data_IF_970806288985
#
_entry.id   IF_970806288985
#
_cell.length_a   1.000
_cell.length_b   1.000
_cell.length_c   1.000
_cell.angle_alpha   90.00
_cell.angle_beta   90.00
_cell.angle_gamma   90.00
#
_symmetry.space_group_name_H-M   'P 1'
#
loop_
_entity.id
_entity.type
_entity.pdbx_description
1 polymer ?
#
# COMPACT_ATOMS: atom_id res chain seq x y z
N UNK A 1 -6.81 9.19 -30.31
CA UNK A 1 -6.99 8.89 -29.33
C UNK A 1 -7.47 7.22 -28.89
N UNK A 2 -6.35 6.45 -27.95
CA UNK A 2 -6.30 5.04 -27.74
C UNK A 2 -6.82 4.84 -26.86
N UNK A 3 -7.91 4.68 -26.54
CA UNK A 3 -8.70 4.06 -25.29
C UNK A 3 -7.98 3.05 -24.87
N UNK A 4 -6.86 2.54 -23.71
CA UNK A 4 -6.54 1.89 -23.25
C UNK A 4 -6.97 0.97 -22.40
N UNK A 5 -8.10 -0.15 -23.69
CA UNK A 5 -8.80 -0.81 -22.38
C UNK A 5 -8.21 -1.75 -21.19
N UNK A 6 -8.23 -1.36 -20.02
CA UNK A 6 -7.90 -2.07 -19.41
C UNK A 6 -8.45 -2.91 -18.80
N UNK A 7 -8.22 -4.61 -18.67
CA UNK A 7 -8.73 -5.84 -18.82
C UNK A 7 -8.99 -5.60 -17.04
N UNK A 8 -10.63 -4.98 -16.65
CA UNK A 8 -10.75 -4.86 -15.32
C UNK A 8 -10.29 -6.41 -14.71
N UNK A 9 -10.13 -7.66 -15.23
CA UNK A 9 -9.86 -8.80 -14.57
C UNK A 9 -8.57 -9.09 -14.18
N UNK A 10 -7.41 -8.49 -15.01
CA UNK A 10 -6.05 -8.46 -14.24
C UNK A 10 -5.50 -7.29 -13.93
N UNK A 11 -5.51 -6.46 -12.99
CA UNK A 11 -4.22 -5.47 -12.69
C UNK A 11 -3.20 -6.49 -11.79
N UNK A 12 -2.38 -7.19 -12.77
CA UNK A 12 -0.92 -7.84 -12.72
C UNK A 12 -0.07 -6.74 -11.87
N UNK A 13 0.79 -6.95 -11.23
CA UNK A 13 1.72 -5.99 -10.67
C UNK A 13 2.63 -5.64 -11.73
N UNK A 14 2.60 -6.40 -13.27
CA UNK A 14 3.51 -6.02 -14.01
C UNK A 14 3.81 -5.02 -15.29
N UNK A 15 2.36 -3.99 -14.87
CA UNK A 15 2.45 -2.50 -15.61
C UNK A 15 2.60 -1.40 -15.36
N UNK A 16 4.76 -1.04 -15.77
CA UNK A 16 5.90 -0.02 -15.02
C UNK A 16 4.83 1.39 -15.43
N UNK A 17 3.77 1.55 -16.74
CA UNK A 17 2.86 2.66 -17.07
C UNK A 17 2.16 3.48 -16.23
N UNK A 18 1.70 2.68 -15.43
CA UNK A 18 0.40 2.93 -14.19
C UNK A 18 0.83 3.47 -13.07
N UNK A 19 1.00 5.06 -12.67
CA UNK A 19 1.36 5.61 -11.69
C UNK A 19 0.24 5.15 -10.42
N UNK A 20 0.59 5.57 -9.12
CA UNK A 20 -0.53 5.48 -8.33
C UNK A 20 -1.61 7.10 -8.81
N UNK A 21 -0.95 7.84 -9.17
CA UNK A 21 -2.14 8.88 -9.65
C UNK A 21 -3.27 8.22 -11.02
N UNK A 22 -2.60 7.62 -11.51
CA UNK A 22 -3.85 7.12 -12.73
C UNK A 22 -4.24 5.94 -12.00
N UNK A 23 -3.72 5.06 -10.87
CA UNK A 23 -4.32 3.94 -10.06
C UNK A 23 -5.48 4.67 -9.36
N UNK A 24 -5.67 5.76 -8.44
CA UNK A 24 -6.14 6.41 -7.46
C UNK A 24 -7.51 7.24 -8.39
N UNK A 25 -7.23 7.62 -9.22
CA UNK A 25 -8.32 7.89 -9.99
C UNK A 25 -9.15 7.61 -10.60
N UNK A 26 -8.57 6.22 -10.81
CA UNK A 26 -9.78 5.25 -11.47
C UNK A 26 -10.34 4.40 -10.37
N UNK A 27 -9.55 4.48 -9.23
CA UNK A 27 -10.67 4.04 -7.90
C UNK A 27 -11.55 5.33 -7.36
N UNK A 28 -11.16 6.65 -7.81
CA UNK A 28 -12.19 7.66 -7.20
C UNK A 28 -13.73 7.26 -8.35
N UNK A 29 -13.28 6.97 -9.91
CA UNK A 29 -14.57 6.63 -11.35
C UNK A 29 -14.86 5.55 -10.37
N UNK A 30 -14.57 4.49 -10.23
CA UNK A 30 -15.18 3.09 -9.60
C UNK A 30 -16.05 3.59 -8.55
N UNK A 31 -15.66 5.02 -7.65
CA UNK A 31 -16.26 4.71 -6.05
C UNK A 31 -17.80 5.66 -6.55
N UNK A 32 -17.49 6.71 -7.48
CA UNK A 32 -18.60 7.58 -8.21
C UNK A 32 -19.77 6.38 -9.33
N UNK A 33 -19.36 5.40 -9.64
CA UNK A 33 -20.25 4.26 -10.17
C UNK A 33 -20.42 3.33 -9.55
N UNK A 34 -20.69 3.02 -8.14
CA UNK A 34 -21.10 2.42 -7.73
C UNK A 34 -19.92 0.71 -7.49
N UNK A 35 -19.06 0.67 -8.02
CA UNK A 35 -18.17 0.06 -8.34
C UNK A 35 -17.47 -0.41 -7.29
N UNK A 36 -17.84 -1.09 -6.47
CA UNK A 36 -17.13 -0.86 -4.81
C UNK A 36 -15.72 -1.81 -4.79
N UNK A 37 -16.15 -3.16 -5.24
CA UNK A 37 -14.69 -4.37 -5.14
C UNK A 37 -13.59 -3.71 -6.04
N UNK A 38 -13.46 -2.59 -7.21
CA UNK A 38 -12.45 -2.06 -7.83
C UNK A 38 -12.37 -1.22 -7.65
N UNK A 39 -13.19 -0.32 -6.66
CA UNK A 39 -12.67 0.99 -6.05
C UNK A 39 -12.20 0.02 -4.99
N UNK A 40 -11.70 -0.71 -3.96
CA UNK A 40 -10.76 -1.22 -2.87
C UNK A 40 -9.51 -1.10 -3.52
N UNK A 41 -9.95 -2.61 -4.87
CA UNK A 41 -8.50 -2.93 -5.59
C UNK A 41 -7.76 -2.20 -6.09
N UNK A 42 -8.22 -0.79 -6.42
CA UNK A 42 -7.52 0.14 -7.50
C UNK A 42 -6.89 1.30 -6.18
N UNK A 43 -7.85 1.63 -4.96
CA UNK A 43 -7.30 1.88 -4.15
C UNK A 43 -5.84 1.36 -3.25
N UNK A 44 -6.27 0.12 -2.97
CA UNK A 44 -5.29 -0.50 -2.42
C UNK A 44 -4.16 -0.95 -3.12
N UNK A 45 -4.00 -0.40 -4.71
CA UNK A 45 -2.93 -0.55 -5.51
C UNK A 45 -2.17 0.55 -5.64
N UNK A 46 -2.66 1.58 -5.81
CA UNK A 46 -2.32 3.14 -5.15
C UNK A 46 -1.75 3.13 -3.99
N UNK A 47 -2.17 2.75 -3.35
CA UNK A 47 -1.39 2.99 -2.11
C UNK A 47 -0.04 1.89 -2.14
N UNK A 48 -0.08 0.89 -2.29
CA UNK A 48 1.16 -0.10 -2.66
C UNK A 48 2.12 1.09 -3.19
N UNK A 49 1.66 1.27 -4.74
CA UNK A 49 2.41 1.98 -5.47
C UNK A 49 3.34 3.41 -4.89
N UNK A 50 2.22 4.10 -3.96
CA UNK A 50 2.79 5.70 -3.29
C UNK A 50 3.57 5.39 -2.52
N UNK A 51 3.37 4.40 -1.77
CA UNK A 51 4.56 3.81 -1.16
C UNK A 51 5.98 3.26 -1.23
N UNK A 52 5.73 2.95 -2.41
CA UNK A 52 7.34 2.05 -3.19
C UNK A 52 7.78 3.81 -3.93
N UNK A 53 7.03 4.89 -4.26
CA UNK A 53 7.32 5.53 -4.76
C UNK A 53 8.17 6.69 -4.03
N UNK A 54 7.66 6.92 -2.81
CA UNK A 54 7.70 7.28 -1.75
C UNK A 54 9.10 6.60 -1.57
N UNK A 55 9.57 5.78 -1.20
CA UNK A 55 10.48 4.36 -0.52
C UNK A 55 11.70 5.17 -1.48
N UNK A 56 11.52 5.02 -3.00
CA UNK A 56 12.70 4.94 -3.98
C UNK A 56 13.61 6.88 -3.34
N UNK A 57 12.59 7.44 -3.36
CA UNK A 57 13.39 9.28 -2.51
C UNK A 57 13.82 9.10 -1.04
N UNK A 58 13.56 7.81 -0.33
CA UNK A 58 13.67 8.31 1.13
C UNK A 58 14.65 7.43 1.50
N UNK A 59 16.27 7.97 1.05
CA UNK A 59 17.08 8.01 1.88
C UNK A 59 17.12 9.56 2.42
N UNK A 60 16.18 10.34 1.91
CA UNK A 60 16.59 11.89 2.28
C UNK A 60 14.98 11.85 3.51
N UNK A 61 14.28 11.62 3.10
CA UNK A 61 13.12 12.25 4.08
C UNK A 61 12.62 11.56 5.49
N UNK A 62 13.35 10.56 5.89
CA UNK A 62 13.55 10.04 7.27
C UNK A 62 13.22 11.20 8.67
N UNK A 63 13.11 12.29 8.53
CA UNK A 63 12.91 13.15 9.49
C UNK A 63 11.90 14.09 9.45
N UNK A 64 11.14 13.95 8.70
CA UNK A 64 10.10 14.88 8.59
C UNK A 64 8.58 14.43 8.43
N UNK A 65 8.15 13.74 8.16
CA UNK A 65 6.73 13.46 7.95
C UNK A 65 6.15 12.24 9.10
N UNK A 66 6.74 11.70 9.43
CA UNK A 66 6.37 10.57 10.29
C UNK A 66 5.15 9.30 10.06
N UNK A 67 5.83 9.36 8.32
CA UNK A 67 4.64 8.20 7.71
C UNK A 67 5.07 6.98 8.07
N UNK A 68 4.60 6.18 8.22
CA UNK A 68 4.04 5.04 9.00
C UNK A 68 4.25 4.05 8.07
N UNK A 69 5.54 3.21 8.69
CA UNK A 69 6.44 2.45 7.97
C UNK A 69 5.95 0.88 8.15
N UNK A 70 4.65 0.41 7.72
CA UNK A 70 3.98 -0.85 7.46
C UNK A 70 4.28 -1.64 6.18
N UNK A 71 4.76 -0.76 5.57
CA UNK A 71 4.78 -1.65 3.91
C UNK A 71 6.29 -2.11 3.53
N UNK A 72 7.39 -1.47 4.68
CA UNK A 72 8.95 -1.49 4.33
C UNK A 72 9.74 -3.02 4.97
N UNK A 73 8.91 -3.90 5.27
CA UNK A 73 8.94 -4.98 5.87
C UNK A 73 8.59 -5.90 4.41
N UNK A 74 7.76 -6.38 4.24
CA UNK A 74 6.95 -7.16 3.23
C UNK A 74 7.68 -6.56 1.94
N UNK A 75 7.94 -5.18 1.31
CA UNK A 75 8.63 -5.48 0.19
C UNK A 75 9.99 -6.78 -0.29
N UNK A 76 10.96 -5.68 0.84
CA UNK A 76 12.07 -6.18 0.94
C UNK A 76 12.16 -7.84 1.66
N UNK A 77 11.00 -8.45 2.31
CA UNK A 77 10.92 -9.58 2.69
C UNK A 77 10.40 -10.47 1.39
N UNK A 78 9.59 -9.67 0.68
CA UNK A 78 9.64 -10.81 -0.94
C UNK A 78 10.90 -10.97 -2.07
N UNK A 79 11.71 -9.85 -1.92
CA UNK A 79 12.71 -10.21 -2.70
C UNK A 79 13.94 -10.46 -1.95
N UNK A 80 13.41 -10.78 -0.39
CA UNK A 80 14.45 -11.37 0.57
C UNK A 80 14.02 -13.11 -0.08
N UNK A 81 12.67 -13.62 0.58
CA UNK A 81 12.19 -14.83 0.35
C UNK A 81 12.40 -15.46 -1.11
N UNK A 82 12.18 -14.58 -2.37
CA UNK A 82 12.45 -15.12 -3.64
C UNK A 82 13.41 -15.16 -3.75
N UNK A 83 14.84 -14.20 -3.19
CA UNK A 83 16.66 -14.57 -3.86
C UNK A 83 16.74 -15.94 -2.46
N UNK A 84 16.22 -16.30 -1.40
CA UNK A 84 16.61 -17.05 -0.40
C UNK A 84 16.14 -18.21 -0.99
N UNK A 85 15.07 -18.86 -2.24
CA UNK A 85 14.46 -19.45 -2.91
C UNK A 85 15.20 -20.20 -3.85
N UNK A 86 15.70 -18.76 -4.84
CA UNK A 86 16.42 -19.10 -5.98
C UNK A 86 17.83 -19.67 -6.14
N UNK A 87 18.65 -19.40 -4.98
CA UNK A 87 20.07 -19.28 -4.67
C UNK A 87 20.17 -20.43 -3.99
N UNK A 88 21.37 -21.81 -4.47
CA UNK A 88 21.58 -22.49 -3.85
C UNK A 88 22.04 -22.57 -2.82
N UNK A 89 21.90 -23.47 -1.77
CA UNK A 89 22.65 -23.34 0.31
C UNK A 89 23.94 -23.57 -0.16
N UNK A 90 24.80 -22.71 0.19
CA UNK A 90 26.36 -22.95 0.56
C UNK A 90 26.76 -24.47 1.16
N UNK A 91 27.91 -24.97 0.78
CA UNK A 91 28.75 -25.94 1.30
C UNK A 91 29.26 -25.58 2.62
N UNK A 92 30.10 -26.48 3.19
CA UNK A 92 30.86 -26.20 3.90
C UNK A 92 32.58 -24.97 3.77
N UNK A 93 32.25 -24.88 2.49
CA UNK A 93 33.61 -24.83 1.96
C UNK A 93 32.94 -22.82 1.81
N UNK A 94 34.71 -21.87 2.57
CA UNK A 94 34.66 -20.67 2.57
C UNK A 94 33.93 -20.32 0.95
N UNK A 95 34.87 -21.14 0.01
CA UNK A 95 34.37 -20.62 -1.24
C UNK A 95 33.10 -20.46 -1.90
N UNK A 96 32.41 -21.26 -1.36
CA UNK A 96 30.76 -21.82 -1.94
C UNK A 96 29.96 -20.88 -0.84
N UNK A 97 30.40 -20.46 0.24
CA UNK A 97 29.43 -19.58 1.19
C UNK A 97 29.99 -18.07 0.73
N UNK A 98 30.81 -17.28 0.47
CA UNK A 98 31.13 -16.19 -0.29
C UNK A 98 30.49 -16.18 -1.58
N UNK A 99 30.36 -16.94 -2.18
CA UNK A 99 29.30 -17.64 -3.65
C UNK A 99 28.36 -17.08 -3.59
N UNK A 100 27.42 -17.96 -2.60
CA UNK A 100 26.17 -17.85 -2.39
C UNK A 100 25.52 -16.36 -1.44
N UNK A 101 26.50 -15.60 -1.35
CA UNK A 101 26.25 -14.66 -0.13
C UNK A 101 26.44 -13.32 -1.45
N UNK A 102 27.20 -13.53 -2.60
CA UNK A 102 27.50 -12.55 -3.58
C UNK A 102 26.38 -12.81 -4.23
N UNK A 103 26.06 -14.16 -4.95
CA UNK A 103 24.49 -14.09 -5.73
C UNK A 103 23.44 -13.72 -5.19
N UNK A 104 23.49 -13.79 -3.82
CA UNK A 104 22.46 -12.72 -2.96
C UNK A 104 21.95 -11.83 -3.10
N UNK A 105 23.37 -11.29 -3.36
CA UNK A 105 23.55 -9.43 -2.89
C UNK A 105 22.99 -8.88 -4.92
N UNK A 106 23.54 -9.75 -5.36
CA UNK A 106 23.47 -9.37 -7.10
C UNK A 106 21.64 -9.66 -7.16
N UNK A 107 21.10 -11.10 -6.59
CA UNK A 107 19.43 -11.26 -6.86
C UNK A 107 18.89 -9.69 -6.46
N UNK A 108 19.09 -9.89 -4.79
CA UNK A 108 18.87 -8.49 -4.32
C UNK A 108 18.53 -7.13 -5.08
N UNK A 109 19.56 -6.91 -5.73
CA UNK A 109 19.70 -5.93 -6.36
C UNK A 109 19.32 -5.80 -7.41
N UNK A 110 19.28 -6.81 -8.35
CA UNK A 110 17.93 -6.95 -9.33
C UNK A 110 16.82 -6.89 -9.28
N UNK A 111 16.28 -7.94 -8.19
CA UNK A 111 14.84 -7.78 -7.52
C UNK A 111 14.66 -5.92 -7.40
N UNK A 112 15.61 -5.65 -6.35
CA UNK A 112 14.93 -4.22 -5.70
C UNK A 112 15.27 -3.50 -7.64
N UNK A 113 16.08 -3.65 -8.44
CA UNK A 113 16.06 -2.55 -9.43
C UNK A 113 14.95 -3.06 -10.74
N UNK A 114 14.61 -4.37 -10.86
CA UNK A 114 12.65 -4.48 -11.22
C UNK A 114 11.94 -4.02 -10.53
N UNK A 115 11.57 -4.64 -9.76
CA UNK A 115 10.74 -3.90 -8.63
C UNK A 115 11.11 -2.39 -8.60
N UNK A 116 12.03 -1.89 -8.37
CA UNK A 116 12.03 -0.51 -8.28
C UNK A 116 12.47 0.24 -9.60
N UNK A 117 11.98 -0.07 -10.65
CA UNK A 117 12.05 0.50 -12.23
C UNK A 117 12.48 2.28 -12.44
N UNK A 118 13.57 2.62 -13.03
CA UNK A 118 14.17 3.83 -13.30
C UNK A 118 13.18 4.38 -14.00
N UNK A 119 12.56 3.52 -15.07
CA UNK A 119 11.42 4.29 -15.99
C UNK A 119 10.57 4.65 -15.71
N UNK A 120 9.97 4.83 -14.43
CA UNK A 120 8.57 5.72 -13.86
C UNK A 120 8.27 6.73 -14.02
N UNK A 121 7.99 7.41 -14.71
CA UNK A 121 7.48 8.93 -15.11
C UNK A 121 7.05 9.85 -13.77
N UNK A 122 7.55 11.10 -13.74
CA UNK A 122 7.87 11.72 -12.40
C UNK A 122 6.36 12.35 -11.89
N UNK A 123 6.22 12.25 -10.79
CA UNK A 123 4.85 12.86 -10.24
C UNK A 123 4.22 13.89 -10.82
N UNK A 124 2.79 13.64 -11.54
CA UNK A 124 1.89 14.59 -12.22
C UNK A 124 1.75 15.88 -11.52
N UNK A 125 1.07 15.48 -10.50
CA UNK A 125 0.42 16.19 -9.19
C UNK A 125 0.23 16.45 -8.11
N UNK A 126 0.73 17.17 -7.57
CA UNK A 126 1.35 17.82 -5.98
C UNK A 126 -0.27 17.82 -5.33
N UNK A 127 -1.23 17.63 -5.45
CA UNK A 127 -2.52 17.78 -5.01
C UNK A 127 -2.36 16.38 -4.60
N UNK A 128 -2.43 15.18 -5.49
CA UNK A 128 -2.51 13.73 -5.24
C UNK A 128 -1.94 13.64 -4.10
N UNK A 129 -0.46 14.06 -4.51
CA UNK A 129 0.40 13.65 -2.97
C UNK A 129 -0.11 13.79 -1.73
N UNK A 130 0.22 14.68 -1.55
CA UNK A 130 -1.01 15.33 -0.17
C UNK A 130 -2.03 14.46 0.40
N UNK A 131 -3.37 14.06 -0.82
CA UNK A 131 -4.08 13.27 -0.57
C UNK A 131 -3.74 11.91 0.27
N UNK A 132 -2.53 11.41 -0.45
CA UNK A 132 -1.81 10.18 0.31
C UNK A 132 -1.01 10.32 1.81
N UNK A 133 -0.33 11.43 1.77
CA UNK A 133 -0.14 12.04 3.16
C UNK A 133 -0.96 12.14 4.29
N UNK A 134 -2.52 12.69 3.49
CA UNK A 134 -3.84 12.78 4.13
C UNK A 134 -4.09 11.43 4.84
N UNK A 135 -3.47 10.39 4.02
CA UNK A 135 -4.73 8.88 4.32
C UNK A 135 -6.03 9.08 3.36
N UNK A 136 -6.10 10.01 2.04
CA UNK A 136 -7.52 10.11 1.71
C UNK A 136 -8.43 8.57 1.15
N UNK A 137 -6.97 7.84 0.49
CA UNK A 137 -7.55 7.06 0.27
C UNK A 137 -7.92 5.80 1.28
N UNK A 138 -7.93 5.60 2.19
CA UNK A 138 -8.37 4.91 3.82
C UNK A 138 -9.38 5.64 3.78
N UNK A 139 -10.19 7.01 3.28
CA UNK A 139 -11.54 7.72 3.49
C UNK A 139 -12.17 7.05 2.77
N UNK A 140 -11.86 6.66 0.95
CA UNK A 140 -12.78 6.18 0.11
C UNK A 140 -13.09 4.82 0.61
N UNK A 141 -11.86 4.18 0.63
CA UNK A 141 -12.19 2.65 1.11
C UNK A 141 -12.95 2.18 2.96
N UNK A 142 -13.26 2.80 3.60
CA UNK A 142 -13.66 2.79 4.27
C UNK A 142 -15.70 2.24 3.50
N UNK A 143 -16.10 3.66 2.86
CA UNK A 143 -17.41 3.44 2.47
C UNK A 143 -17.52 2.39 1.46
N UNK A 144 -16.68 2.49 0.67
CA UNK A 144 -16.32 1.30 -0.46
C UNK A 144 -16.80 -0.33 0.24
N UNK A 145 -15.98 -0.72 1.84
CA UNK A 145 -16.03 -1.72 2.16
C UNK A 145 -17.22 -2.04 2.91
N UNK A 146 -17.74 -0.82 3.56
CA UNK A 146 -19.20 -0.84 3.75
C UNK A 146 -20.36 -1.48 3.42
N UNK A 147 -19.87 -0.28 1.64
CA UNK A 147 -20.88 -1.08 0.59
C UNK A 147 -20.87 -2.10 0.14
N UNK A 148 -19.66 -3.09 0.49
CA UNK A 148 -20.01 -4.38 0.46
C UNK A 148 -20.21 -5.59 1.55
N UNK A 149 -20.63 -5.09 2.79
CA UNK A 149 -20.85 -5.53 3.72
C UNK A 149 -19.98 -6.03 4.53
N UNK A 150 -18.42 -5.46 4.70
CA UNK A 150 -17.26 -5.79 5.23
C UNK A 150 -17.02 -4.83 6.27
N UNK A 151 -17.64 -5.02 7.51
CA UNK A 151 -17.99 -3.81 8.40
C UNK A 151 -16.62 -3.96 9.03
N UNK A 152 -15.78 -5.06 9.48
CA UNK A 152 -14.68 -5.00 9.95
C UNK A 152 -13.64 -3.99 9.35
N UNK A 153 -13.62 -4.14 7.79
CA UNK A 153 -12.54 -3.48 7.29
C UNK A 153 -13.28 -2.08 6.51
N UNK A 154 -14.18 -1.60 7.04
CA UNK A 154 -14.84 -0.66 6.79
C UNK A 154 -13.90 0.86 8.19
N UNK A 155 -14.50 0.10 9.72
CA UNK A 155 -14.17 0.43 10.82
C UNK A 155 -12.45 0.53 10.78
N UNK A 156 -11.71 -0.49 10.58
CA UNK A 156 -10.38 -0.18 10.41
C UNK A 156 -9.87 0.41 9.37
N UNK A 157 -10.31 0.80 7.73
CA UNK A 157 -9.69 1.64 7.23
C UNK A 157 -10.72 3.08 7.80
N UNK A 158 -11.73 3.36 8.42
CA UNK A 158 -12.17 4.52 9.19
C UNK A 158 -11.22 4.91 10.05
N UNK A 159 -11.01 4.11 11.13
CA UNK A 159 -9.90 4.65 12.08
C UNK A 159 -8.81 4.92 11.68
N UNK A 160 -7.61 3.87 10.56
CA UNK A 160 -6.47 4.30 10.23
C UNK A 160 -6.86 5.91 9.35
N UNK A 161 -8.01 6.35 8.96
CA UNK A 161 -7.85 7.94 8.62
C UNK A 161 -7.95 8.75 9.63
N UNK A 162 -9.22 8.43 10.16
CA UNK A 162 -8.93 9.31 11.93
C UNK A 162 -7.60 9.58 12.61
N UNK A 163 -6.62 8.60 12.67
CA UNK A 163 -5.68 8.78 13.59
C UNK A 163 -4.81 10.35 12.89
N UNK A 164 -5.15 10.05 11.63
CA UNK A 164 -4.03 11.24 11.44
C UNK A 164 -5.19 12.52 10.95
N UNK A 165 -6.49 12.33 10.72
CA UNK A 165 -7.55 13.46 10.97
C UNK A 165 -8.89 13.68 11.81
N UNK A 166 -8.27 13.88 12.52
CA UNK A 166 -9.12 13.38 13.76
C UNK A 166 -10.35 14.55 14.36
N UNK A 167 -10.32 15.47 13.62
CA UNK A 167 -10.96 16.60 13.62
C UNK A 167 -12.44 16.03 11.97
N UNK A 168 -12.02 15.21 11.68
CA UNK A 168 -12.92 15.04 10.35
C UNK A 168 -14.36 14.60 10.50
N UNK A 169 -14.97 15.62 10.56
CA UNK A 169 -16.46 15.20 10.90
C UNK A 169 -17.15 14.42 10.46
N UNK A 170 -17.55 14.02 9.18
CA UNK A 170 -18.18 13.13 7.69
C UNK A 170 -17.84 11.82 8.46
N UNK A 171 -16.55 11.71 8.84
CA UNK A 171 -15.91 10.11 9.04
C UNK A 171 -15.91 9.71 10.71
N UNK A 172 -16.12 10.73 11.69
CA UNK A 172 -16.68 10.49 12.74
C UNK A 172 -17.79 9.98 12.64
N UNK A 173 -18.62 10.69 12.35
CA UNK A 173 -20.30 10.51 12.26
C UNK A 173 -20.64 8.97 11.14
N UNK A 174 -19.77 8.73 10.29
CA UNK A 174 -19.46 7.22 10.04
C UNK A 174 -18.81 6.13 11.05
N UNK A 175 -18.12 6.49 11.16
CA UNK A 175 -17.42 5.90 12.62
C UNK A 175 -18.53 5.25 13.92
N UNK A 176 -19.23 6.33 14.16
CA UNK A 176 -19.96 6.47 15.08
C UNK A 176 -21.66 5.46 14.84
N UNK A 177 -22.10 5.55 13.29
CA UNK A 177 -22.62 4.83 12.64
C UNK A 177 -22.19 3.66 12.54
N UNK A 178 -20.67 3.27 12.43
CA UNK A 178 -20.28 1.36 12.35
C UNK A 178 -20.39 1.37 14.11
N UNK A 179 -20.10 1.52 14.89
CA UNK A 179 -20.31 1.29 16.35
C UNK A 179 -21.67 0.76 16.52
N UNK A 180 -22.46 1.29 16.12
CA UNK A 180 -24.06 1.09 16.07
C UNK A 180 -24.57 -0.49 15.36
N UNK A 181 -23.44 -0.80 14.19
CA UNK A 181 -24.12 -1.95 13.32
C UNK A 181 -23.90 -3.56 14.38
N UNK A 182 -25.11 -3.96 14.26
CA UNK A 182 -24.69 -5.37 14.49
C UNK A 182 -23.51 -5.89 14.24
N UNK A 183 -22.21 -6.79 15.24
CA UNK A 183 -20.96 -7.64 14.81
C UNK A 183 -19.83 -6.62 14.95
N UNK A 184 -20.16 -5.03 15.35
CA UNK A 184 -19.31 -4.39 16.05
C UNK A 184 -18.83 -4.94 16.86
N UNK A 185 -17.36 -4.56 17.26
CA UNK A 185 -16.77 -5.17 18.05
C UNK A 185 -15.41 -4.09 18.07
N UNK A 186 -14.80 -3.66 19.77
CA UNK A 186 -13.84 -2.96 19.73
C UNK A 186 -12.40 -3.38 19.29
N UNK A 187 -12.29 -4.74 19.21
CA UNK A 187 -11.42 -5.31 19.03
C UNK A 187 -11.07 -4.86 17.35
N UNK A 188 -11.86 -4.15 16.55
CA UNK A 188 -11.72 -3.84 15.63
C UNK A 188 -11.06 -2.64 14.75
N UNK A 189 -10.97 -1.74 16.12
CA UNK A 189 -10.52 -0.45 16.09
C UNK A 189 -8.89 -0.38 16.14
N UNK A 190 -8.17 -1.05 14.69
CA UNK A 190 -7.11 -1.31 14.41
C UNK A 190 -6.20 -0.49 13.27
N UNK A 191 -5.30 0.69 13.68
CA UNK A 191 -5.17 1.36 12.90
C UNK A 191 -3.93 0.53 11.88
N UNK A 192 -4.51 0.74 10.83
CA UNK A 192 -3.82 -0.96 9.52
C UNK A 192 -2.55 -0.16 9.42
N UNK A 193 -1.76 0.65 9.70
CA UNK A 193 -0.49 1.40 9.91
C UNK A 193 0.17 0.92 10.89
N UNK A 194 -0.42 0.78 12.24
CA UNK A 194 0.51 0.74 13.17
C UNK A 194 0.98 -0.36 13.17
N UNK A 195 2.53 -0.16 13.85
CA UNK A 195 3.58 -1.13 14.01
C UNK A 195 3.65 -2.03 15.23
N UNK A 196 3.67 -3.27 14.72
CA UNK A 196 3.49 -4.42 15.47
C UNK A 196 4.26 -4.30 16.69
N UNK A 197 4.98 -3.23 16.93
CA UNK A 197 6.14 -2.93 18.20
C UNK A 197 5.35 -1.97 19.37
N UNK A 198 4.37 -1.09 18.94
CA UNK A 198 3.65 -0.20 19.17
C UNK A 198 2.59 -0.52 20.36
N UNK A 199 2.42 -2.04 20.43
CA UNK A 199 1.17 -2.69 21.32
C UNK A 199 1.97 -2.27 23.16
N UNK A 200 2.93 -1.92 23.23
CA UNK A 200 3.37 -1.90 25.06
C UNK A 200 3.49 -0.92 25.61
N UNK A 201 2.63 -0.14 25.02
CA UNK A 201 2.48 1.37 25.75
C UNK A 201 1.32 1.64 26.63
#
# INVERSE_FOLDING_TARGET
MAFVFIDRARTSPDEPQLTFEDLYLYGKYDYTDGNWPSCVAFMRRAMEDFHYEFFKNLCILKRFYGLSLRYFEDELVWCRQKCTQQIEPPDESIFSQKHAHSERAICLLRCKRDKFTENRPPLKKMNTFFDFVERKPYQYMHICYWRMGELEMAVKSAYTFLVKNPDHKDTLDGMAFYMEQPGYDDSMLIDLLRRPYEVYN
#
